data_IF_164511358329
#
_entry.id   IF_164511358329
#
_cell.length_a   1.000
_cell.length_b   1.000
_cell.length_c   1.000
_cell.angle_alpha   90.00
_cell.angle_beta   90.00
_cell.angle_gamma   90.00
#
_symmetry.space_group_name_H-M   'P 1'
#
loop_
_entity.id
_entity.type
_entity.pdbx_description
1 polymer ?
#
# COMPACT_ATOMS: atom_id res chain seq x y z
N UNK A 1 2.00 -1.91 -7.49
CA UNK A 1 1.98 -0.79 -6.71
C UNK A 1 1.27 -0.03 -7.63
N UNK A 2 0.23 0.76 -6.29
CA UNK A 2 -1.07 1.19 -6.35
C UNK A 2 -0.53 2.94 -6.04
N UNK A 3 -1.40 3.58 -5.91
CA UNK A 3 -1.25 4.69 -6.18
C UNK A 3 -2.56 5.68 -4.86
N UNK A 4 -2.25 6.52 -4.15
CA UNK A 4 -3.50 8.09 -4.08
C UNK A 4 -2.58 9.10 -3.53
N UNK A 5 -3.30 9.88 -4.50
CA UNK A 5 -2.94 11.37 -4.96
C UNK A 5 -3.36 12.84 -3.69
N UNK A 6 -2.44 13.48 -3.62
CA UNK A 6 -3.08 14.77 -3.13
C UNK A 6 -4.69 15.15 -3.39
N UNK A 7 -5.24 15.64 -2.73
CA UNK A 7 -6.65 16.28 -3.11
C UNK A 7 -6.87 17.59 -4.03
N UNK A 8 -6.99 17.11 -5.42
CA UNK A 8 -7.38 18.56 -6.01
C UNK A 8 -6.78 18.67 -7.12
N UNK A 9 -5.68 18.15 -7.79
CA UNK A 9 -4.85 18.21 -8.94
C UNK A 9 -4.41 17.11 -9.52
N UNK A 10 -4.04 16.17 -8.45
CA UNK A 10 -2.93 14.82 -8.83
C UNK A 10 -4.36 14.05 -8.89
N UNK A 11 -3.02 12.94 -9.93
CA UNK A 11 -3.55 11.45 -10.50
C UNK A 11 -2.14 10.79 -10.12
N UNK A 12 -2.30 9.50 -9.40
CA UNK A 12 -1.22 8.92 -9.54
C UNK A 12 -0.69 7.56 -10.70
N UNK A 13 -0.26 6.65 -10.76
CA UNK A 13 0.00 5.33 -11.95
C UNK A 13 0.55 4.42 -11.05
N UNK A 14 0.14 3.41 -11.63
CA UNK A 14 0.32 2.01 -11.49
C UNK A 14 1.78 2.15 -11.88
N UNK A 15 2.37 0.84 -11.38
CA UNK A 15 3.87 0.49 -11.63
C UNK A 15 4.09 -1.02 -11.72
N UNK A 16 4.77 -1.51 -12.07
CA UNK A 16 5.22 -2.65 -12.12
C UNK A 16 6.56 -2.94 -10.96
N UNK A 17 7.39 -3.93 -11.14
CA UNK A 17 7.80 -4.71 -9.66
C UNK A 17 9.61 -4.26 -10.39
N UNK A 18 9.68 -3.79 -11.96
CA UNK A 18 10.80 -2.89 -12.40
C UNK A 18 10.80 -1.42 -12.10
N UNK A 19 9.81 -0.64 -11.78
CA UNK A 19 9.04 0.33 -11.65
C UNK A 19 9.06 0.91 -13.02
N UNK A 20 8.32 0.45 -14.04
CA UNK A 20 8.08 0.93 -15.23
C UNK A 20 6.51 1.36 -14.91
N UNK A 21 6.31 2.51 -15.70
CA UNK A 21 4.21 3.08 -15.31
C UNK A 21 3.79 1.90 -16.64
N UNK A 22 2.77 0.92 -15.50
CA UNK A 22 1.98 0.25 -16.09
C UNK A 22 0.28 0.99 -16.53
N UNK A 23 0.30 2.04 -15.67
CA UNK A 23 -1.04 2.41 -15.76
C UNK A 23 -1.15 4.13 -15.52
N UNK A 24 -0.81 5.41 -16.37
CA UNK A 24 -0.58 6.71 -15.90
C UNK A 24 -1.37 7.09 -15.76
N UNK A 25 -1.49 8.01 -14.64
CA UNK A 25 -3.02 8.86 -14.12
C UNK A 25 -3.73 8.08 -14.41
N UNK A 26 -3.92 6.90 -13.59
CA UNK A 26 -5.28 6.19 -13.93
C UNK A 26 -6.22 6.17 -12.61
N UNK A 27 -5.33 6.86 -11.42
CA UNK A 27 -5.81 6.98 -9.87
C UNK A 27 -6.27 8.34 -10.03
N UNK A 28 -7.44 9.04 -9.99
CA UNK A 28 -8.01 10.29 -9.80
C UNK A 28 -8.75 10.47 -8.47
N UNK A 29 -7.96 10.88 -7.32
CA UNK A 29 -8.27 11.63 -6.05
C UNK A 29 -9.64 12.56 -6.26
N UNK A 30 -11.03 12.15 -6.14
CA UNK A 30 -11.98 13.00 -6.54
C UNK A 30 -12.15 13.80 -5.13
N UNK A 31 -11.82 13.77 -3.70
CA UNK A 31 -12.30 14.11 -1.99
C UNK A 31 -11.80 15.08 -1.95
N UNK A 32 -12.65 16.07 -1.90
CA UNK A 32 -12.51 17.70 -1.02
C UNK A 32 -11.52 16.64 0.46
N UNK A 33 -10.47 17.60 1.12
CA UNK A 33 -9.76 17.23 2.06
C UNK A 33 -8.55 17.11 1.97
N UNK A 34 -7.69 17.07 3.40
CA UNK A 34 -6.17 17.37 3.01
C UNK A 34 -5.53 15.59 2.93
N UNK A 35 -6.01 15.12 1.90
CA UNK A 35 -5.58 13.53 2.50
C UNK A 35 -4.18 13.07 0.92
N UNK A 36 -3.15 12.90 1.26
CA UNK A 36 -2.37 13.25 0.75
C UNK A 36 -1.83 11.63 0.39
N UNK A 37 -2.49 10.45 0.99
CA UNK A 37 -2.32 9.22 0.79
C UNK A 37 -3.12 8.32 1.07
N UNK A 38 -3.59 6.94 0.92
CA UNK A 38 -4.74 6.28 0.59
C UNK A 38 -4.57 4.94 1.02
N UNK A 39 -5.44 3.81 1.03
CA UNK A 39 -5.50 2.47 0.88
C UNK A 39 -6.74 1.80 0.66
N UNK A 40 -7.09 0.75 0.44
CA UNK A 40 -7.99 -0.22 0.25
C UNK A 40 -7.95 -1.71 0.83
N UNK A 41 -9.55 -1.97 1.28
CA UNK A 41 -9.46 -3.19 1.42
C UNK A 41 -10.05 -4.21 0.36
N UNK A 42 -9.62 -3.67 -0.53
CA UNK A 42 -10.85 -4.07 -1.87
C UNK A 42 -12.53 -3.53 -2.38
N UNK A 43 -12.86 -3.10 -0.57
CA UNK A 43 -14.14 -2.80 -1.01
C UNK A 43 -14.54 -1.39 -0.67
N UNK A 44 -13.64 -0.82 0.37
CA UNK A 44 -14.03 0.71 -0.01
C UNK A 44 -12.21 1.35 0.42
N UNK A 45 -12.30 2.90 0.24
CA UNK A 45 -10.94 3.42 0.36
C UNK A 45 -10.97 4.08 1.38
N UNK A 46 -10.06 4.41 1.98
CA UNK A 46 -9.35 4.80 3.20
C UNK A 46 -8.50 5.57 3.13
N UNK A 47 -8.70 7.15 4.22
CA UNK A 47 -7.58 8.06 3.83
C UNK A 47 -7.49 8.57 5.36
N UNK A 48 -6.54 9.57 5.45
CA UNK A 48 -6.41 10.23 6.85
C UNK A 48 -6.18 11.50 6.27
N UNK A 49 -7.06 12.62 6.98
CA UNK A 49 -6.73 14.10 6.41
C UNK A 49 -5.51 14.79 6.83
N UNK A 50 -4.33 14.73 6.75
CA UNK A 50 -3.19 15.22 6.96
C UNK A 50 -3.51 16.36 8.05
N UNK A 51 -4.04 17.62 7.86
CA UNK A 51 -4.45 18.57 8.73
C UNK A 51 -5.38 18.28 10.12
N UNK A 52 -6.63 17.81 9.66
CA UNK A 52 -7.27 17.72 11.19
C UNK A 52 -6.73 16.34 11.57
N UNK A 53 -5.77 15.06 10.79
CA UNK A 53 -5.98 13.76 11.72
C UNK A 53 -6.91 12.90 11.25
N UNK A 54 -8.39 13.09 10.99
CA UNK A 54 -9.76 12.38 11.29
C UNK A 54 -9.07 11.13 9.98
N UNK A 55 -9.27 9.70 9.97
CA UNK A 55 -9.05 8.75 9.52
C UNK A 55 -10.74 8.29 8.95
N UNK A 56 -10.64 8.46 7.47
CA UNK A 56 -12.01 8.21 6.81
C UNK A 56 -12.20 7.43 5.91
N UNK A 57 -13.23 6.64 5.80
CA UNK A 57 -13.59 5.75 5.12
C UNK A 57 -14.19 5.78 3.48
N UNK A 58 -14.59 5.64 2.24
CA UNK A 58 -15.24 5.91 1.33
C UNK A 58 -15.63 4.90 0.82
N UNK A 59 -16.56 5.29 -0.51
CA UNK A 59 -16.78 3.96 -1.04
C UNK A 59 -15.46 4.02 -2.57
N UNK A 60 -15.28 2.93 -3.24
CA UNK A 60 -14.02 2.69 -4.24
C UNK A 60 -13.88 3.65 -5.17
N UNK A 61 -14.71 4.93 -5.48
CA UNK A 61 -14.97 6.12 -6.38
C UNK A 61 -14.24 7.30 -5.26
N UNK A 62 -13.58 7.14 -4.22
CA UNK A 62 -13.84 8.31 -3.12
C UNK A 62 -14.90 9.05 -2.91
N UNK A 63 -16.04 8.42 -2.65
CA UNK A 63 -17.56 9.23 -2.70
C UNK A 63 -18.54 8.45 -1.33
N UNK A 64 -18.92 8.43 -0.56
CA UNK A 64 -19.90 8.61 0.93
C UNK A 64 -18.86 8.66 1.40
N UNK A 65 -18.23 9.79 1.82
CA UNK A 65 -17.56 9.32 3.02
C UNK A 65 -18.38 9.21 4.27
N UNK A 66 -17.52 8.00 5.32
CA UNK A 66 -17.71 7.99 6.54
C UNK A 66 -16.22 8.43 7.66
N UNK A 67 -16.33 9.45 8.70
CA UNK A 67 -15.36 9.14 9.85
C UNK A 67 -15.36 7.59 10.36
N UNK A 68 -14.15 7.47 10.93
CA UNK A 68 -13.67 6.14 11.50
C UNK A 68 -13.43 6.68 12.78
N UNK A 69 -11.78 7.42 13.08
CA UNK A 69 -11.59 7.78 14.16
C UNK A 69 -10.92 9.10 14.09
N UNK A 70 -10.49 9.96 15.62
CA UNK A 70 -9.73 11.10 14.73
C UNK A 70 -8.50 10.77 15.73
N UNK A 71 -7.39 11.16 15.30
CA UNK A 71 -5.98 11.11 15.48
C UNK A 71 -5.85 12.39 16.77
N UNK A 72 -5.25 12.88 17.88
CA UNK A 72 -4.61 13.58 18.28
C UNK A 72 -3.48 14.21 18.15
N UNK A 73 -3.37 14.68 16.83
CA UNK A 73 -1.94 15.07 15.78
C UNK A 73 -2.51 15.85 14.43
N UNK A 74 -2.23 17.09 14.39
CA UNK A 74 -2.73 18.18 13.18
C UNK A 74 -1.45 17.65 12.69
N UNK A 75 -1.42 17.53 11.19
CA UNK A 75 -0.64 18.39 10.32
C UNK A 75 0.58 17.12 10.85
N UNK A 76 -0.10 15.96 11.15
CA UNK A 76 1.25 14.57 11.57
C UNK A 76 1.25 13.64 10.82
N UNK A 77 -0.19 13.01 10.42
CA UNK A 77 0.23 11.83 9.63
C UNK A 77 -0.55 11.75 7.91
N UNK A 78 0.61 12.12 6.75
CA UNK A 78 0.30 13.02 5.78
C UNK A 78 0.25 10.90 5.19
N UNK A 79 1.11 9.50 5.30
CA UNK A 79 0.51 8.64 4.77
C UNK A 79 0.34 7.50 5.78
N UNK A 80 -0.67 6.54 4.93
CA UNK A 80 -1.44 5.06 5.14
C UNK A 80 -1.12 4.24 4.99
N UNK A 81 -1.10 3.03 5.35
CA UNK A 81 -1.59 1.96 4.31
C UNK A 81 -2.60 1.17 5.60
N UNK A 82 -2.89 -0.19 5.33
CA UNK A 82 -3.90 -1.38 5.82
C UNK A 82 -3.51 -2.58 5.73
N UNK A 83 -3.76 -3.58 6.89
CA UNK A 83 -3.74 -5.07 6.65
C UNK A 83 -5.20 -4.97 6.80
N UNK A 84 -5.56 -5.54 5.16
CA UNK A 84 -7.32 -5.49 4.78
C UNK A 84 -7.73 -7.13 5.49
N UNK A 85 -6.48 -7.80 6.07
CA UNK A 85 -7.18 -9.19 6.48
C UNK A 85 -7.44 -8.66 7.98
N UNK A 86 -7.25 -8.18 8.87
CA UNK A 86 -7.80 -7.50 10.10
C UNK A 86 -8.58 -6.24 10.42
N UNK A 87 -8.77 -5.35 9.30
CA UNK A 87 -8.74 -4.07 8.92
C UNK A 87 -7.96 -3.24 9.86
N UNK A 88 -6.97 -3.31 10.40
CA UNK A 88 -5.72 -2.28 10.96
C UNK A 88 -5.26 -1.31 10.07
N UNK A 89 -4.67 -0.03 10.39
CA UNK A 89 -3.73 1.01 9.93
C UNK A 89 -2.92 0.82 10.62
N UNK A 90 -1.98 1.48 9.24
CA UNK A 90 -0.59 1.68 9.67
C UNK A 90 -0.48 3.41 9.24
N UNK A 91 -0.06 4.00 9.63
CA UNK A 91 0.36 5.76 9.78
C UNK A 91 1.31 5.58 9.77
N UNK A 92 1.89 7.34 9.16
CA UNK A 92 2.97 7.52 8.87
C UNK A 92 3.33 8.79 9.74
N UNK A 93 3.77 8.81 10.66
CA UNK A 93 3.99 10.23 11.41
C UNK A 93 5.41 10.93 11.06
N UNK A 94 4.90 11.97 9.99
CA UNK A 94 6.02 12.62 9.81
C UNK A 94 6.96 13.76 10.40
N UNK A 95 6.54 13.90 11.28
CA UNK A 95 7.04 15.08 12.48
C UNK A 95 7.89 13.96 13.50
N UNK A 96 7.62 12.99 13.58
CA UNK A 96 8.51 11.93 14.70
C UNK A 96 8.89 10.98 13.85
N UNK A 97 8.97 10.45 12.48
CA UNK A 97 9.77 9.78 11.69
C UNK A 97 9.46 8.49 12.07
N UNK A 98 8.20 8.25 12.12
CA UNK A 98 7.93 6.75 12.70
C UNK A 98 6.99 6.24 12.37
N UNK A 99 6.61 5.24 12.33
CA UNK A 99 5.23 4.18 11.96
C UNK A 99 4.18 4.21 13.04
N UNK A 100 3.24 4.33 13.48
CA UNK A 100 2.05 3.94 14.43
C UNK A 100 0.82 3.09 13.91
N UNK A 101 0.50 1.86 14.67
CA UNK A 101 -0.34 0.99 14.21
C UNK A 101 -1.64 1.14 15.03
N UNK A 102 -2.58 0.92 14.69
CA UNK A 102 -4.08 1.71 14.89
C UNK A 102 -4.85 0.14 14.67
N UNK A 103 -5.76 -0.21 15.76
CA UNK A 103 -6.64 -1.05 14.91
C UNK A 103 -8.02 0.16 13.86
N UNK A 104 -8.97 -0.98 13.50
CA UNK A 104 -9.91 -0.66 12.35
C UNK A 104 -10.85 0.59 13.28
N UNK A 105 -11.20 0.11 14.72
CA UNK A 105 -11.60 1.56 15.72
C UNK A 105 -11.00 2.55 16.10
N UNK A 106 -9.77 2.49 15.82
CA UNK A 106 -8.61 3.83 16.38
C UNK A 106 -8.29 3.56 17.58
N UNK A 107 -8.09 2.18 18.26
CA UNK A 107 -6.76 1.71 19.19
C UNK A 107 -6.15 1.94 19.02
N UNK A 108 -4.88 2.17 19.80
CA UNK A 108 -3.31 2.37 19.45
C UNK A 108 -2.90 0.56 20.22
N UNK A 109 -2.27 0.43 19.02
CA UNK A 109 -1.66 -0.96 18.68
C UNK A 109 -0.16 -0.77 18.86
N UNK A 110 0.69 0.04 18.60
CA UNK A 110 2.13 -0.40 18.83
C UNK A 110 2.24 1.10 17.91
N UNK A 111 3.94 1.49 17.74
CA UNK A 111 5.02 2.29 16.95
C UNK A 111 6.09 1.41 17.24
N UNK A 112 6.87 1.97 16.03
CA UNK A 112 8.36 2.35 15.87
C UNK A 112 8.91 3.40 15.57
N UNK A 113 10.03 3.47 15.37
CA UNK A 113 11.12 4.74 14.70
C UNK A 113 11.71 4.16 13.58
N UNK A 114 11.41 5.00 12.02
CA UNK A 114 12.32 4.40 11.46
C UNK A 114 13.35 4.49 11.09
N UNK A 115 14.11 5.26 12.06
CA UNK A 115 16.23 5.65 11.30
C UNK A 115 15.74 6.46 10.25
N UNK A 116 14.81 7.29 9.88
CA UNK A 116 15.34 8.25 8.73
C UNK A 116 15.45 9.35 8.91
N UNK A 117 14.66 9.84 9.88
CA UNK A 117 15.00 11.05 10.69
C UNK A 117 13.23 11.71 10.55
N UNK A 118 13.00 13.06 11.21
CA UNK A 118 11.94 13.47 10.83
C UNK A 118 11.76 14.05 9.56
N UNK A 119 10.58 14.43 9.55
CA UNK A 119 10.34 15.02 8.03
C UNK A 119 10.60 14.43 6.55
N UNK A 120 11.33 13.37 6.70
CA UNK A 120 12.21 12.34 5.73
C UNK A 120 11.06 11.10 4.87
N UNK A 121 10.03 10.95 5.77
CA UNK A 121 9.24 9.74 5.20
C UNK A 121 8.64 10.11 4.33
N UNK A 122 8.29 9.16 3.35
CA UNK A 122 7.02 9.38 2.00
C UNK A 122 6.44 7.89 1.57
N UNK A 123 5.42 7.90 2.04
CA UNK A 123 4.77 6.85 1.50
C UNK A 123 4.51 5.78 1.98
N UNK A 124 4.01 4.73 1.99
CA UNK A 124 3.33 3.64 3.06
C UNK A 124 2.97 2.67 2.53
N UNK A 125 3.51 1.20 2.80
CA UNK A 125 2.63 0.13 2.01
C UNK A 125 3.07 -1.02 3.00
N UNK A 126 1.65 -1.83 2.90
CA UNK A 126 1.75 -2.93 3.78
C UNK A 126 1.64 -4.45 2.50
N UNK A 127 3.19 -4.81 3.13
CA UNK A 127 2.96 -6.17 2.14
C UNK A 127 2.25 -7.42 2.83
N UNK A 128 0.89 -7.59 2.04
CA UNK A 128 0.19 -8.55 2.99
C UNK A 128 0.86 -10.34 2.94
N UNK A 129 1.30 -10.27 1.63
CA UNK A 129 2.02 -11.66 1.42
C UNK A 129 3.23 -12.14 2.52
N UNK A 130 3.78 -11.53 2.83
CA UNK A 130 4.90 -11.30 4.69
C UNK A 130 4.62 -10.62 5.24
N UNK A 131 3.92 -9.73 5.63
CA UNK A 131 3.05 -9.00 6.67
C UNK A 131 4.50 -7.89 6.67
N UNK A 132 4.82 -7.71 6.17
CA UNK A 132 6.10 -6.37 5.85
C UNK A 132 5.92 -4.70 5.53
N UNK A 133 6.67 -3.62 6.05
CA UNK A 133 6.06 -2.93 5.80
C UNK A 133 7.14 -2.08 4.73
N UNK A 134 6.45 -1.32 3.75
CA UNK A 134 7.34 -0.70 2.77
C UNK A 134 7.29 0.98 2.32
N UNK A 135 8.60 1.73 2.66
CA UNK A 135 8.32 3.00 2.45
C UNK A 135 9.34 3.53 1.82
N UNK A 136 8.96 4.92 1.42
CA UNK A 136 10.54 5.62 0.81
C UNK A 136 10.86 6.95 1.64
N UNK A 137 11.66 7.65 1.29
CA UNK A 137 12.17 8.92 1.71
C UNK A 137 12.45 9.94 0.71
N UNK A 138 11.92 11.34 1.12
CA UNK A 138 12.53 12.29 0.74
C UNK A 138 13.88 12.61 0.36
N UNK A 139 14.89 12.63 1.28
CA UNK A 139 16.28 12.69 0.71
C UNK A 139 16.82 11.47 -0.26
N UNK A 140 16.00 10.45 -0.29
CA UNK A 140 16.54 8.98 -1.00
C UNK A 140 15.44 8.84 -1.81
N UNK A 141 14.77 9.32 -2.44
CA UNK A 141 13.71 9.51 -3.25
C UNK A 141 13.30 8.42 -3.95
N UNK A 142 14.53 7.46 -4.86
CA UNK A 142 14.94 6.23 -5.40
C UNK A 142 15.37 4.90 -4.50
N UNK A 143 14.85 4.94 -3.11
CA UNK A 143 15.20 4.11 -2.28
C UNK A 143 13.85 3.71 -1.74
N UNK A 144 14.11 2.13 -1.60
CA UNK A 144 12.79 1.65 -1.13
C UNK A 144 13.13 1.28 0.29
N UNK A 145 12.15 0.95 1.59
CA UNK A 145 13.01 0.69 3.12
C UNK A 145 11.94 -0.44 3.32
N UNK A 146 12.27 -1.54 3.58
CA UNK A 146 11.60 -2.82 4.51
C UNK A 146 11.72 -3.22 5.89
N UNK A 147 10.79 -2.93 6.29
CA UNK A 147 10.58 -3.31 7.69
C UNK A 147 9.69 -4.62 8.41
N UNK A 148 9.87 -4.94 9.23
CA UNK A 148 8.68 -5.75 9.93
C UNK A 148 7.90 -4.83 10.79
N UNK A 149 6.93 -5.44 11.29
CA UNK A 149 5.83 -5.15 11.97
C UNK A 149 6.09 -4.69 13.70
N UNK A 150 7.32 -4.68 13.83
CA UNK A 150 7.84 -4.53 14.95
C UNK A 150 9.40 -3.08 15.04
N UNK A 151 9.15 -2.99 13.69
CA UNK A 151 10.18 -1.85 13.68
C UNK A 151 11.14 -2.33 12.84
N UNK A 152 11.68 -3.78 12.89
CA UNK A 152 13.24 -4.30 12.75
C UNK A 152 13.47 -3.47 11.28
N UNK A 153 14.62 -2.91 10.53
CA UNK A 153 14.70 -2.84 9.19
C UNK A 153 15.39 -4.25 9.17
N UNK A 154 14.91 -4.88 7.75
CA UNK A 154 14.88 -5.65 7.02
C UNK A 154 15.74 -5.38 5.66
N UNK A 155 15.82 -5.03 5.20
CA UNK A 155 16.31 -4.10 3.60
C UNK A 155 16.17 -3.33 3.05
N UNK A 156 16.67 -3.08 1.83
CA UNK A 156 16.50 -1.75 1.48
C UNK A 156 16.73 -1.75 -0.41
N UNK A 157 15.87 -1.27 -1.19
CA UNK A 157 15.96 -1.37 -2.43
C UNK A 157 15.90 -0.19 -2.93
N UNK A 158 17.01 -0.17 -4.54
CA UNK A 158 17.20 1.05 -5.30
C UNK A 158 16.05 0.71 -6.45
N UNK A 159 15.05 1.49 -7.03
CA UNK A 159 14.45 1.42 -8.30
C UNK A 159 14.66 2.69 -9.16
N UNK A 160 14.34 2.65 -10.70
CA UNK A 160 15.07 4.09 -11.20
C UNK A 160 14.26 4.93 -11.27
N UNK A 161 13.51 5.45 -10.73
CA UNK A 161 12.73 6.41 -10.75
C UNK A 161 13.13 7.41 -8.99
N UNK A 162 13.35 8.64 -9.64
CA UNK A 162 13.73 9.41 -8.75
C UNK A 162 12.73 10.51 -8.28
N UNK A 163 12.06 9.89 -8.16
CA UNK A 163 10.49 10.84 -7.89
C UNK A 163 9.51 10.21 -6.55
N UNK A 164 9.82 11.28 -5.23
CA UNK A 164 9.61 10.78 -3.98
C UNK A 164 7.73 10.53 -3.99
N UNK A 165 7.02 9.38 -4.12
CA UNK A 165 5.50 9.30 -3.81
C UNK A 165 4.96 9.23 -2.70
N UNK A 166 3.96 9.94 -3.17
CA UNK A 166 2.83 9.64 -1.61
C UNK A 166 1.92 8.67 -1.49
N UNK A 167 2.08 7.93 -2.40
CA UNK A 167 1.88 6.65 -2.07
C UNK A 167 2.23 5.23 -3.09
N UNK A 168 2.06 4.21 -2.37
CA UNK A 168 2.72 3.14 -2.78
C UNK A 168 2.13 1.42 -2.62
N UNK A 169 0.79 1.80 -2.26
CA UNK A 169 0.14 0.38 -2.08
C UNK A 169 0.17 -0.73 -2.76
N UNK A 170 0.00 -1.89 -2.45
CA UNK A 170 0.42 -3.04 -3.37
C UNK A 170 -0.75 -3.18 -4.13
N UNK A 171 -0.46 -3.69 -5.36
CA UNK A 171 -1.65 -4.11 -6.16
C UNK A 171 -2.55 -5.41 -5.39
N UNK A 172 -3.48 -5.69 -4.72
CA UNK A 172 -4.22 -6.85 -3.77
C UNK A 172 -4.25 -7.79 -4.66
N UNK A 173 -3.91 -8.15 -5.78
CA UNK A 173 -3.97 -9.49 -6.77
C UNK A 173 -5.45 -9.16 -7.44
N UNK A 174 -5.62 -8.47 -8.42
CA UNK A 174 -6.80 -9.09 -9.39
C UNK A 174 -5.81 -9.15 -10.88
N UNK A 175 -4.05 -9.10 -10.61
CA UNK A 175 -3.45 -9.37 -11.53
C UNK A 175 -4.03 -10.95 -11.68
N UNK A 176 -4.04 -11.44 -11.99
CA UNK A 176 -4.36 -13.10 -12.79
C UNK A 176 -2.78 -13.64 -12.35
N UNK A 177 -2.62 -14.31 -11.49
CA UNK A 177 -1.48 -15.24 -10.67
C UNK A 177 -1.29 -16.51 -12.48
N UNK A 178 -0.56 -16.07 -13.58
CA UNK A 178 -0.26 -17.08 -14.22
C UNK A 178 -0.38 -18.74 -13.38
N UNK A 179 -1.25 -19.50 -13.87
CA UNK A 179 -1.01 -20.93 -13.09
C UNK A 179 0.21 -21.41 -13.50
N UNK A 180 1.18 -21.51 -12.68
CA UNK A 180 2.29 -21.94 -12.17
C UNK A 180 2.16 -23.28 -14.01
N UNK A 181 3.17 -23.45 -15.18
CA UNK A 181 3.07 -24.55 -15.97
C UNK A 181 2.99 -25.98 -15.49
N UNK A 182 3.37 -25.95 -14.19
CA UNK A 182 3.07 -27.80 -13.47
C UNK A 182 1.57 -28.22 -13.62
N UNK A 183 0.91 -27.22 -13.37
CA UNK A 183 -0.50 -27.34 -14.16
C UNK A 183 -1.25 -28.02 -15.37
N UNK A 184 -0.56 -27.03 -16.03
CA UNK A 184 -0.71 -27.78 -17.39
C UNK A 184 0.47 -28.93 -17.86
N UNK A 185 1.38 -28.95 -17.47
CA UNK A 185 2.34 -30.25 -17.50
C UNK A 185 1.64 -31.31 -16.94
N UNK A 186 0.38 -31.21 -15.59
CA UNK A 186 -0.10 -32.26 -15.30
C UNK A 186 -1.05 -32.58 -15.68
N UNK A 187 -2.14 -31.57 -16.53
CA UNK A 187 -3.24 -32.02 -17.60
C UNK A 187 -2.73 -32.93 -18.70
N UNK A 188 -1.43 -32.47 -19.61
CA UNK A 188 -0.83 -33.03 -20.35
C UNK A 188 -0.63 -34.45 -19.91
N UNK A 189 -0.33 -34.53 -18.92
CA UNK A 189 0.46 -36.04 -18.75
C UNK A 189 -0.70 -37.16 -18.24
N UNK A 190 -1.86 -36.70 -17.68
CA UNK A 190 -3.22 -37.16 -17.84
C UNK A 190 -3.63 -37.86 -19.14
N UNK A 191 -3.94 -37.03 -20.30
CA UNK A 191 -4.49 -37.40 -20.83
C UNK A 191 -3.51 -37.93 -22.08
N UNK A 192 -2.26 -38.00 -21.88
CA UNK A 192 -1.27 -39.06 -22.23
C UNK A 192 -1.13 -40.53 -21.98
N UNK A 193 -1.64 -40.56 -20.48
CA UNK A 193 -1.66 -41.30 -19.77
C UNK A 193 -3.11 -42.09 -20.22
N UNK A 194 -4.14 -41.63 -20.16
CA UNK A 194 -5.51 -41.89 -20.53
C UNK A 194 -5.69 -42.65 -22.13
N UNK A 195 -4.48 -41.82 -23.00
CA UNK A 195 -4.44 -42.08 -24.26
C UNK A 195 -3.62 -43.58 -24.61
N UNK A 196 -2.99 -43.38 -23.77
CA UNK A 196 -2.18 -45.02 -23.68
C UNK A 196 -3.01 -46.15 -23.41
N UNK A 197 -3.53 -46.18 -22.66
CA UNK A 197 -4.72 -47.21 -21.80
C UNK A 197 -5.64 -47.93 -22.78
N UNK A 198 -5.99 -46.71 -24.07
CA UNK A 198 -7.14 -47.47 -25.01
C UNK A 198 -6.22 -48.07 -26.15
N UNK A 199 -5.22 -48.11 -26.59
CA UNK A 199 -4.54 -48.74 -27.81
C UNK A 199 -3.87 -50.01 -27.04
N UNK A 200 -4.77 -50.79 -26.52
CA UNK A 200 -4.45 -52.12 -26.53
C UNK A 200 -5.72 -53.18 -27.13
#
# INVERSE_FOLDING_TARGET
MGVVSQSGYEKGSQFDLAGNVTNQNAYANTTQGAYYDGTSDGRYNYGVDYVTGQVTQFDRNWSNSSALFQLNAFQTYPWITMNAADGSFWLGNYTTGGIEHYSHAGGFLGSFNTGLGQYNMTGLAFDSADGTLWMSSFNNANTLYQFDQAGNFLQSDVYTNTRAWYGMEFDAGNSAVPEPASLTALGLGAVGLLRRRNRK
#
